data_IF_937134706429
#
_entry.id   IF_937134706429
#
_cell.length_a   1.000
_cell.length_b   1.000
_cell.length_c   1.000
_cell.angle_alpha   90.00
_cell.angle_beta   90.00
_cell.angle_gamma   90.00
#
_symmetry.space_group_name_H-M   'P 1'
#
loop_
_entity.id
_entity.type
_entity.pdbx_description
1 polymer ?
#
# COMPACT_ATOMS: atom_id res chain seq x y z
N UNK A 1 17.23 27.52 -12.79
CA UNK A 1 17.00 27.85 -11.15
C UNK A 1 15.65 26.85 -10.75
N UNK A 2 14.47 27.74 -11.08
CA UNK A 2 13.04 27.17 -10.97
C UNK A 2 12.65 25.90 -11.10
N UNK A 3 13.28 25.27 -12.30
CA UNK A 3 13.03 23.98 -13.04
C UNK A 3 13.23 23.11 -11.79
N UNK A 4 14.74 23.41 -11.81
CA UNK A 4 14.91 21.84 -10.59
C UNK A 4 14.74 22.15 -8.80
N UNK A 5 14.19 23.23 -8.38
CA UNK A 5 14.55 24.01 -7.22
C UNK A 5 12.94 24.38 -7.58
N UNK A 6 11.95 24.02 -7.33
CA UNK A 6 10.55 25.27 -7.53
C UNK A 6 10.27 25.46 -6.06
N UNK A 7 9.80 26.79 -6.11
CA UNK A 7 9.60 27.23 -4.36
C UNK A 7 8.30 27.13 -4.38
N UNK A 8 8.18 26.39 -3.05
CA UNK A 8 6.55 25.73 -2.94
C UNK A 8 5.62 26.51 -2.40
N UNK A 9 4.37 26.33 -3.26
CA UNK A 9 3.43 27.10 -2.72
C UNK A 9 2.78 27.40 -1.10
N UNK A 10 2.42 28.21 -0.73
CA UNK A 10 1.79 28.09 0.69
C UNK A 10 0.66 26.43 0.90
N UNK A 11 0.13 26.28 0.06
CA UNK A 11 -0.56 25.71 -0.01
C UNK A 11 0.21 24.13 0.20
N UNK A 12 1.24 23.96 -0.89
CA UNK A 12 2.32 22.66 -0.43
C UNK A 12 3.11 22.90 0.74
N UNK A 13 3.61 24.04 1.61
CA UNK A 13 3.97 24.14 2.67
C UNK A 13 3.27 23.61 3.74
N UNK A 14 1.52 23.95 3.87
CA UNK A 14 0.82 23.75 4.95
C UNK A 14 -0.01 22.45 5.15
N UNK A 15 0.13 21.16 4.01
CA UNK A 15 -0.54 20.46 4.28
C UNK A 15 -0.93 19.80 5.79
N UNK A 16 -2.01 19.87 5.75
CA UNK A 16 -2.77 19.24 7.29
C UNK A 16 -3.97 18.80 7.16
N UNK A 17 -3.75 17.43 7.96
CA UNK A 17 -5.34 16.85 8.30
C UNK A 17 -6.71 18.13 8.59
N UNK A 18 -5.86 18.72 9.99
CA UNK A 18 -7.07 19.95 10.63
C UNK A 18 -7.56 20.51 9.79
N UNK A 19 -6.69 21.18 8.56
CA UNK A 19 -7.27 21.91 7.45
C UNK A 19 -8.32 21.23 6.63
N UNK A 20 -8.12 19.75 5.84
CA UNK A 20 -9.21 19.39 5.51
C UNK A 20 -10.32 18.60 6.41
N UNK A 21 -10.43 18.87 7.12
CA UNK A 21 -11.82 18.82 8.16
C UNK A 21 -12.56 19.77 7.66
N UNK A 22 -12.15 20.81 7.31
CA UNK A 22 -13.39 22.02 7.35
C UNK A 22 -13.52 22.14 5.69
N UNK A 23 -14.71 22.60 5.62
CA UNK A 23 -14.92 23.04 3.94
C UNK A 23 -14.56 23.98 3.12
N UNK A 24 -13.57 24.39 3.60
CA UNK A 24 -12.31 25.48 2.86
C UNK A 24 -11.65 24.33 2.43
N UNK A 25 -11.14 23.30 3.20
CA UNK A 25 -9.95 22.68 2.70
C UNK A 25 -10.33 21.74 1.61
N UNK A 26 -11.50 21.38 1.48
CA UNK A 26 -12.28 20.61 0.95
C UNK A 26 -12.21 21.10 -0.54
N UNK A 27 -12.63 23.05 -0.27
CA UNK A 27 -13.11 23.14 -1.53
C UNK A 27 -11.86 23.52 -2.36
N UNK A 28 -10.78 24.36 -1.29
CA UNK A 28 -9.35 23.94 -2.28
C UNK A 28 -8.88 22.97 -2.87
N UNK A 29 -9.38 21.70 -2.21
CA UNK A 29 -8.61 21.13 -3.00
C UNK A 29 -9.22 20.55 -4.76
N UNK A 30 -10.69 20.42 -4.65
CA UNK A 30 -11.73 20.39 -5.58
C UNK A 30 -11.52 21.92 -6.40
N UNK A 31 -10.96 22.86 -6.44
CA UNK A 31 -10.58 23.83 -7.13
C UNK A 31 -9.78 23.85 -7.99
N UNK A 32 -8.42 23.35 -6.95
CA UNK A 32 -7.07 22.77 -7.53
C UNK A 32 -7.15 21.53 -8.51
N UNK A 33 -8.18 20.35 -8.31
CA UNK A 33 -8.28 19.68 -9.11
C UNK A 33 -8.53 19.75 -10.33
N UNK A 34 -9.96 20.39 -10.05
CA UNK A 34 -11.31 21.00 -11.12
C UNK A 34 -10.39 21.67 -12.10
N UNK A 35 -9.29 22.86 -12.17
CA UNK A 35 -8.67 23.88 -12.83
C UNK A 35 -7.68 23.21 -13.81
N UNK A 36 -6.29 22.57 -13.25
CA UNK A 36 -5.46 21.85 -13.45
C UNK A 36 -5.30 20.37 -13.13
N UNK A 37 -5.40 20.29 -11.71
CA UNK A 37 -5.05 18.92 -11.32
C UNK A 37 -5.32 18.02 -12.13
N UNK A 38 -6.36 17.47 -12.40
CA UNK A 38 -7.20 16.42 -13.29
C UNK A 38 -6.71 16.00 -14.73
N UNK A 39 -6.47 17.23 -15.13
CA UNK A 39 -5.38 17.52 -16.69
C UNK A 39 -4.05 16.48 -16.75
N UNK A 40 -3.54 17.46 -15.71
CA UNK A 40 -1.86 16.89 -15.73
C UNK A 40 -2.13 15.35 -15.00
N UNK A 41 -3.16 14.97 -14.16
CA UNK A 41 -3.24 13.42 -14.01
C UNK A 41 -3.25 12.54 -14.70
N UNK A 42 -4.49 13.16 -15.79
CA UNK A 42 -5.03 12.56 -16.67
C UNK A 42 -3.60 12.46 -17.71
N UNK A 43 -2.73 13.34 -18.51
CA UNK A 43 -2.05 12.95 -18.87
C UNK A 43 -0.86 12.08 -18.94
N UNK A 44 -0.24 12.38 -17.34
CA UNK A 44 0.42 11.81 -16.61
C UNK A 44 0.04 10.34 -17.08
N UNK A 45 -1.01 9.93 -16.29
CA UNK A 45 -1.81 8.49 -16.51
C UNK A 45 -2.16 7.75 -18.09
N UNK A 46 -2.25 8.69 -18.99
CA UNK A 46 -2.10 8.39 -20.84
C UNK A 46 -0.74 7.86 -20.87
N UNK A 47 0.39 8.51 -20.93
CA UNK A 47 1.89 8.53 -20.51
C UNK A 47 2.27 7.16 -20.42
N UNK A 48 1.20 7.10 -19.17
CA UNK A 48 2.16 5.68 -18.17
C UNK A 48 0.84 4.20 -19.02
N UNK A 49 0.02 4.89 -19.04
CA UNK A 49 -0.91 3.66 -20.15
C UNK A 49 -0.48 3.01 -21.42
N UNK A 50 0.24 3.88 -22.10
CA UNK A 50 1.03 3.86 -23.43
C UNK A 50 2.40 3.15 -22.86
N UNK A 51 3.30 2.98 -21.74
CA UNK A 51 4.16 2.34 -20.99
C UNK A 51 3.88 0.59 -20.82
N UNK A 52 2.60 0.90 -20.64
CA UNK A 52 2.30 -0.36 -20.35
C UNK A 52 1.81 -1.42 -20.78
N UNK A 53 0.85 -0.89 -21.99
CA UNK A 53 0.68 -1.20 -22.65
C UNK A 53 2.10 -1.54 -24.26
N UNK A 54 2.81 -1.10 -24.46
CA UNK A 54 3.77 -1.42 -25.34
C UNK A 54 5.00 -2.44 -24.82
N UNK A 55 5.11 -2.28 -23.73
CA UNK A 55 6.39 -3.35 -22.55
C UNK A 55 5.07 -4.58 -22.54
N UNK A 56 3.82 -4.51 -21.73
CA UNK A 56 3.07 -5.80 -21.86
C UNK A 56 2.80 -6.71 -23.16
N UNK A 57 2.14 -5.72 -24.25
CA UNK A 57 2.30 -6.52 -25.55
C UNK A 57 3.38 -7.31 -26.36
N UNK A 58 4.92 -6.47 -26.13
CA UNK A 58 6.42 -7.51 -26.14
C UNK A 58 6.61 -8.30 -25.38
N UNK A 59 5.66 -7.99 -24.14
CA UNK A 59 6.79 -9.33 -23.48
C UNK A 59 5.11 -10.53 -23.19
N UNK A 60 4.11 -10.01 -23.63
CA UNK A 60 3.01 -11.77 -24.12
C UNK A 60 2.61 -12.01 -24.93
N UNK A 61 2.77 -11.40 -25.90
CA UNK A 61 2.34 -11.75 -27.60
C UNK A 61 3.03 -12.89 -27.85
N UNK A 62 2.56 -14.25 -28.17
CA UNK A 62 4.07 -14.90 -28.65
C UNK A 62 4.78 -14.79 -29.91
N UNK A 63 6.06 -15.01 -30.34
CA UNK A 63 7.04 -14.58 -31.27
C UNK A 63 6.07 -15.05 -32.92
N UNK A 64 5.51 -16.15 -33.03
CA UNK A 64 4.42 -16.54 -34.03
C UNK A 64 3.53 -15.22 -34.78
N UNK A 65 2.90 -14.50 -33.76
CA UNK A 65 1.96 -13.30 -33.81
C UNK A 65 2.63 -12.12 -33.50
N UNK A 66 4.15 -11.39 -33.31
CA UNK A 66 4.24 -10.79 -33.51
C UNK A 66 5.44 -10.90 -33.97
N UNK A 67 5.70 -9.65 -35.02
CA UNK A 67 7.19 -9.55 -35.48
C UNK A 67 8.13 -8.99 -34.95
N UNK A 68 9.47 -9.34 -35.32
CA UNK A 68 10.94 -9.19 -34.42
C UNK A 68 10.57 -7.80 -34.58
N UNK A 69 10.67 -6.74 -35.79
CA UNK A 69 11.14 -5.76 -35.30
C UNK A 69 9.95 -4.98 -34.89
N UNK A 70 9.04 -5.00 -35.25
CA UNK A 70 8.25 -4.18 -34.18
C UNK A 70 7.79 -4.75 -32.70
N UNK A 71 8.33 -5.78 -32.26
CA UNK A 71 8.50 -6.09 -30.75
C UNK A 71 9.93 -5.39 -30.53
N UNK A 72 10.72 -5.34 -31.20
CA UNK A 72 12.41 -4.53 -30.97
C UNK A 72 11.23 -2.91 -30.88
N UNK A 73 10.52 -2.01 -31.89
CA UNK A 73 9.95 -0.92 -31.46
C UNK A 73 9.18 -0.78 -30.16
N UNK A 74 8.69 -1.38 -29.79
CA UNK A 74 7.74 -1.78 -28.71
C UNK A 74 8.78 -1.53 -27.38
N UNK A 75 9.59 -2.38 -27.02
CA UNK A 75 10.80 -1.98 -26.56
C UNK A 75 11.78 -1.07 -26.40
N UNK A 76 12.07 -0.25 -27.73
CA UNK A 76 12.59 0.37 -27.92
C UNK A 76 11.24 1.95 -27.14
N UNK A 77 10.19 2.23 -27.55
CA UNK A 77 9.13 2.51 -27.17
C UNK A 77 8.72 2.75 -25.91
N UNK A 78 9.49 1.83 -25.03
CA UNK A 78 9.25 1.33 -23.26
C UNK A 78 9.93 2.34 -22.52
N UNK A 79 11.42 2.03 -23.59
CA UNK A 79 12.72 2.81 -22.68
C UNK A 79 11.99 4.03 -22.54
N UNK A 80 12.00 4.71 -23.81
CA UNK A 80 11.52 6.29 -23.95
C UNK A 80 11.10 6.45 -23.12
N UNK A 81 9.66 6.17 -22.86
CA UNK A 81 8.31 6.41 -22.05
C UNK A 81 8.73 6.30 -20.56
N UNK A 82 9.55 5.19 -20.55
CA UNK A 82 10.10 5.20 -19.03
C UNK A 82 11.42 5.94 -18.76
N UNK A 83 12.03 6.07 -19.47
CA UNK A 83 13.09 7.43 -18.94
C UNK A 83 12.19 8.75 -18.83
N UNK A 84 11.26 8.92 -19.75
CA UNK A 84 10.09 10.02 -19.42
C UNK A 84 9.73 10.16 -18.16
N UNK A 85 9.02 8.89 -17.60
CA UNK A 85 8.34 9.05 -16.08
C UNK A 85 9.92 9.09 -15.19
N UNK A 86 10.80 8.52 -15.28
CA UNK A 86 11.91 8.35 -14.46
C UNK A 86 12.67 9.57 -14.17
N UNK A 87 12.51 10.71 -15.38
CA UNK A 87 12.74 12.27 -15.21
C UNK A 87 12.59 13.00 -13.98
N UNK A 88 10.77 12.61 -13.71
CA UNK A 88 10.25 12.91 -13.05
C UNK A 88 10.82 12.41 -11.11
N UNK A 89 11.01 11.40 -11.22
CA UNK A 89 11.02 10.48 -9.86
C UNK A 89 12.27 11.39 -9.36
N UNK A 90 13.16 11.25 -10.27
CA UNK A 90 14.72 12.14 -9.96
C UNK A 90 14.34 13.38 -9.52
N UNK A 91 13.72 14.33 -10.37
CA UNK A 91 13.41 15.44 -9.78
C UNK A 91 12.84 15.68 -8.57
N UNK A 92 11.85 14.59 -7.99
CA UNK A 92 11.58 14.94 -6.71
C UNK A 92 12.45 14.33 -5.66
N UNK A 93 13.39 13.36 -6.17
CA UNK A 93 14.44 13.46 -5.16
C UNK A 93 15.66 13.84 -5.22
N UNK A 94 16.04 15.11 -6.38
CA UNK A 94 16.73 15.95 -6.42
C UNK A 94 16.44 17.13 -4.99
N UNK A 95 14.91 17.20 -5.12
CA UNK A 95 14.42 18.17 -4.47
C UNK A 95 14.61 18.21 -2.99
N UNK A 96 14.34 16.78 -2.77
CA UNK A 96 13.76 16.48 -1.04
C UNK A 96 14.19 14.81 -1.19
N UNK A 97 15.12 14.16 -0.75
CA UNK A 97 15.68 13.03 -0.59
C UNK A 97 15.29 12.53 0.23
N UNK A 98 14.81 13.38 1.30
CA UNK A 98 14.98 12.80 2.93
C UNK A 98 12.67 12.69 2.82
N UNK A 99 12.72 13.34 2.36
CA UNK A 99 11.47 13.61 2.17
C UNK A 99 10.72 12.24 1.21
N UNK A 100 11.61 12.06 -0.20
CA UNK A 100 11.67 11.14 -1.02
C UNK A 100 11.28 9.70 -0.39
N UNK A 101 12.88 9.47 0.49
CA UNK A 101 12.95 7.83 0.84
C UNK A 101 11.84 7.62 1.79
N UNK A 102 11.38 8.68 2.30
CA UNK A 102 10.25 8.16 3.13
C UNK A 102 9.01 7.44 3.44
N UNK A 103 8.59 8.27 1.47
CA UNK A 103 7.65 7.75 1.23
C UNK A 103 7.56 6.30 -0.12
N UNK A 104 6.96 5.30 0.78
CA UNK A 104 7.12 4.08 0.49
C UNK A 104 6.53 3.86 -1.25
N UNK A 105 5.72 4.85 -1.44
CA UNK A 105 5.24 5.08 -2.90
C UNK A 105 6.37 5.40 -4.21
N UNK A 106 7.07 6.06 -3.65
CA UNK A 106 7.95 6.40 -4.23
C UNK A 106 9.33 5.70 -5.04
N UNK A 107 9.34 4.97 -3.80
CA UNK A 107 10.58 3.36 -4.09
C UNK A 107 9.59 2.44 -5.07
N UNK A 108 8.68 2.10 -5.18
CA UNK A 108 7.73 1.42 -5.35
C UNK A 108 7.48 2.30 -7.52
N UNK A 109 7.65 3.02 -7.17
CA UNK A 109 7.27 3.76 -8.73
C UNK A 109 8.54 3.53 -9.48
N UNK A 110 9.87 4.30 -8.54
CA UNK A 110 11.24 4.31 -9.36
C UNK A 110 11.57 2.81 -9.77
N UNK A 111 11.01 1.50 -8.59
CA UNK A 111 11.16 0.34 -9.45
C UNK A 111 10.41 -0.37 -10.76
N UNK A 112 9.27 0.42 -10.88
CA UNK A 112 8.14 0.07 -11.60
C UNK A 112 8.57 0.55 -13.23
N UNK A 113 9.23 1.62 -12.77
CA UNK A 113 10.17 2.43 -13.94
C UNK A 113 11.78 1.78 -14.68
N UNK A 114 12.34 1.49 -13.53
CA UNK A 114 13.75 0.62 -13.70
C UNK A 114 13.34 -0.81 -14.39
N UNK A 115 12.79 -1.34 -13.34
CA UNK A 115 12.70 -2.28 -14.01
C UNK A 115 12.18 -2.77 -15.52
N UNK A 116 11.46 -2.38 -15.87
CA UNK A 116 10.91 -2.46 -17.79
C UNK A 116 12.32 -1.90 -18.18
N UNK A 117 12.56 -0.64 -18.23
CA UNK A 117 14.03 -0.09 -18.96
C UNK A 117 15.03 -1.37 -19.17
N UNK A 118 15.34 -1.89 -17.43
CA UNK A 118 16.25 -2.66 -17.39
C UNK A 118 16.22 -3.91 -18.64
N UNK A 119 14.97 -4.61 -18.50
CA UNK A 119 14.04 -5.99 -18.91
C UNK A 119 14.51 -5.69 -20.55
N UNK A 120 14.03 -4.31 -20.84
CA UNK A 120 13.84 -4.28 -22.46
C UNK A 120 15.63 -4.11 -23.27
N UNK A 121 16.71 -3.45 -22.44
CA UNK A 121 17.63 -3.12 -22.80
C UNK A 121 18.49 -4.63 -22.50
N UNK A 122 18.49 -5.61 -21.69
CA UNK A 122 18.70 -6.70 -21.42
C UNK A 122 18.12 -7.60 -22.83
N UNK A 123 16.76 -7.10 -23.29
CA UNK A 123 16.36 -8.16 -24.52
C UNK A 123 16.44 -7.98 -25.59
N UNK A 124 17.05 -6.88 -25.77
CA UNK A 124 17.73 -6.03 -26.87
C UNK A 124 19.13 -6.47 -27.28
N UNK A 125 19.76 -6.87 -26.09
CA UNK A 125 21.09 -6.81 -26.32
C UNK A 125 21.80 -8.55 -26.51
N UNK A 126 20.70 -9.32 -25.58
CA UNK A 126 20.90 -10.58 -25.45
C UNK A 126 19.87 -11.61 -25.66
N UNK A 127 20.19 -12.82 -26.38
CA UNK A 127 18.81 -13.77 -26.71
C UNK A 127 19.19 -15.04 -25.92
N UNK A 128 20.35 -15.21 -25.07
CA UNK A 128 20.67 -16.28 -24.29
C UNK A 128 20.30 -16.53 -22.91
N UNK A 129 19.90 -14.76 -22.35
CA UNK A 129 19.58 -14.84 -21.07
C UNK A 129 18.36 -15.00 -20.95
N UNK A 130 17.80 -15.87 -19.59
CA UNK A 130 16.50 -16.83 -18.84
C UNK A 130 15.68 -15.28 -18.55
N UNK A 131 15.34 -14.15 -19.68
CA UNK A 131 13.94 -13.16 -19.36
C UNK A 131 13.27 -12.91 -18.45
N UNK A 132 12.46 -14.43 -18.30
CA UNK A 132 11.02 -14.47 -18.59
C UNK A 132 10.44 -14.15 -17.09
N UNK A 133 11.53 -14.76 -16.17
CA UNK A 133 11.35 -13.29 -14.63
C UNK A 133 11.46 -12.13 -15.00
N UNK A 134 12.29 -11.79 -15.27
CA UNK A 134 12.61 -10.72 -15.24
C UNK A 134 11.45 -9.61 -15.99
N UNK A 135 10.58 -10.06 -16.92
CA UNK A 135 9.33 -9.90 -18.11
C UNK A 135 8.23 -10.09 -17.05
N UNK A 136 8.32 -11.14 -16.44
CA UNK A 136 7.34 -11.36 -15.70
C UNK A 136 7.30 -10.54 -13.90
N UNK A 137 8.01 -10.33 -13.84
CA UNK A 137 8.20 -9.07 -12.67
C UNK A 137 7.81 -7.58 -12.86
N UNK A 138 8.61 -7.27 -14.22
CA UNK A 138 8.58 -5.98 -14.53
C UNK A 138 6.78 -5.41 -14.85
N UNK A 139 6.00 -6.54 -15.71
CA UNK A 139 4.86 -6.54 -15.93
C UNK A 139 3.81 -6.50 -14.40
N UNK A 140 4.50 -7.16 -13.32
CA UNK A 140 3.69 -7.13 -12.13
C UNK A 140 3.71 -5.50 -11.21
N UNK A 141 5.32 -5.36 -11.45
CA UNK A 141 5.43 -4.13 -10.87
C UNK A 141 4.27 -2.85 -11.86
N UNK A 142 4.29 -2.55 -13.23
CA UNK A 142 4.06 -2.16 -14.00
C UNK A 142 2.22 -2.70 -13.44
N UNK A 143 1.47 -2.79 -13.31
CA UNK A 143 0.11 -3.41 -12.91
C UNK A 143 0.48 -2.89 -11.83
N UNK A 144 0.97 -2.96 -10.86
CA UNK A 144 0.84 -2.61 -8.75
C UNK A 144 0.81 -1.33 -9.38
N UNK A 145 1.79 -0.09 -10.23
CA UNK A 145 1.46 0.73 -10.55
C UNK A 145 0.67 1.30 -11.34
N UNK A 146 -0.04 1.09 -12.10
CA UNK A 146 -0.98 1.19 -12.47
C UNK A 146 -2.63 1.25 -11.44
N UNK A 147 -2.73 0.71 -10.92
CA UNK A 147 -3.41 0.71 -9.46
C UNK A 147 -3.45 1.40 -8.75
N UNK A 148 -2.07 1.95 -8.57
CA UNK A 148 -2.12 3.03 -7.38
C UNK A 148 -2.45 4.56 -8.59
N UNK A 149 -2.90 4.56 -9.43
CA UNK A 149 -3.73 5.76 -10.40
C UNK A 149 -4.66 5.96 -9.53
N UNK A 150 -5.33 4.72 -9.37
CA UNK A 150 -6.82 5.13 -8.66
C UNK A 150 -6.77 5.67 -7.31
N UNK A 151 -5.84 6.24 -6.62
CA UNK A 151 -5.73 6.98 -5.54
C UNK A 151 -6.18 8.39 -5.18
N UNK A 152 -6.03 8.84 -6.78
CA UNK A 152 -6.97 9.96 -7.17
C UNK A 152 -8.25 10.34 -7.24
N UNK A 153 -8.19 9.29 -7.48
CA UNK A 153 -10.45 9.31 -7.31
C UNK A 153 -10.67 8.87 -6.22
N UNK A 154 -11.86 9.71 -6.42
CA UNK A 154 -12.88 9.60 -4.79
C UNK A 154 -13.30 8.22 -4.63
N UNK A 155 -13.83 7.48 -5.87
CA UNK A 155 -14.15 6.13 -5.31
C UNK A 155 -13.83 5.15 -4.69
N UNK A 156 -12.36 4.77 -5.23
CA UNK A 156 -11.20 4.21 -4.92
C UNK A 156 -10.59 4.59 -3.82
N UNK A 157 -10.05 5.96 -3.98
CA UNK A 157 -8.99 6.93 -3.06
C UNK A 157 -8.87 7.05 -1.60
N UNK A 158 -10.29 6.54 -1.07
CA UNK A 158 -11.10 6.30 0.20
C UNK A 158 -10.28 5.15 0.94
N UNK A 159 -10.73 4.22 -0.10
CA UNK A 159 -9.87 2.57 -0.21
C UNK A 159 -8.60 2.68 0.22
N UNK A 160 -7.78 3.53 -0.72
CA UNK A 160 -5.94 3.75 -0.63
C UNK A 160 -6.16 4.34 0.52
N UNK A 161 -6.55 5.67 1.05
CA UNK A 161 -6.65 5.92 2.01
C UNK A 161 -6.76 5.24 3.63
N UNK A 162 -7.55 4.14 3.61
CA UNK A 162 -7.63 3.41 4.74
C UNK A 162 -6.26 2.29 5.03
N UNK A 163 -5.91 1.66 3.53
CA UNK A 163 -4.89 1.16 3.44
C UNK A 163 -3.33 1.08 4.17
N UNK A 164 -3.28 2.80 3.81
CA UNK A 164 -2.07 3.69 3.92
C UNK A 164 -2.22 4.05 5.76
N UNK A 165 -3.37 4.38 5.77
CA UNK A 165 -3.45 4.48 7.47
C UNK A 165 -3.27 3.20 8.53
N UNK A 166 -3.65 2.55 7.76
CA UNK A 166 -3.75 0.83 8.76
C UNK A 166 -2.70 0.41 8.78
N UNK A 167 -1.59 0.19 7.32
CA UNK A 167 -0.31 0.16 7.12
C UNK A 167 0.20 0.76 8.40
N UNK A 168 0.64 2.15 8.41
CA UNK A 168 1.23 3.04 9.00
C UNK A 168 1.12 2.15 10.54
N UNK A 169 0.13 1.76 11.05
CA UNK A 169 -0.58 1.51 12.35
C UNK A 169 0.02 0.29 13.02
N UNK A 170 -0.11 -0.60 11.68
CA UNK A 170 0.15 -1.88 12.24
C UNK A 170 1.62 -2.44 12.16
N UNK A 171 2.44 -1.38 11.14
CA UNK A 171 4.23 -1.65 10.75
C UNK A 171 4.80 -2.20 11.85
N UNK A 172 4.17 -2.02 13.18
CA UNK A 172 5.47 -2.24 14.45
C UNK A 172 5.41 -3.76 14.56
N UNK A 173 3.63 -4.32 15.00
CA UNK A 173 3.52 -5.56 14.94
C UNK A 173 4.00 -6.31 13.74
N UNK A 174 3.87 -6.14 12.67
CA UNK A 174 4.35 -7.30 11.64
C UNK A 174 5.71 -7.49 11.99
N UNK A 175 6.57 -6.57 12.22
CA UNK A 175 8.00 -6.62 12.85
C UNK A 175 8.08 -7.34 14.02
N UNK A 176 7.29 -7.51 14.87
CA UNK A 176 7.66 -8.59 15.59
C UNK A 176 6.82 -10.13 15.50
N UNK A 177 6.08 -10.09 14.41
CA UNK A 177 5.62 -10.85 13.46
C UNK A 177 7.31 -11.91 12.98
N UNK A 178 7.67 -10.87 12.09
CA UNK A 178 8.92 -11.47 11.60
C UNK A 178 9.99 -11.71 12.18
N UNK A 179 10.41 -11.12 13.52
CA UNK A 179 11.44 -12.02 14.26
C UNK A 179 10.85 -13.60 15.22
N UNK A 180 9.46 -13.31 15.19
CA UNK A 180 9.00 -14.78 15.65
C UNK A 180 8.95 -15.99 14.59
N UNK A 181 8.80 -15.46 13.23
CA UNK A 181 9.02 -16.41 12.08
C UNK A 181 10.57 -16.94 12.16
N UNK A 182 11.33 -15.78 12.84
CA UNK A 182 12.44 -15.81 11.71
C UNK A 182 13.26 -17.39 13.28
N UNK A 183 12.40 -16.77 14.54
CA UNK A 183 12.71 -17.69 15.53
C UNK A 183 13.02 -19.05 15.36
N UNK A 184 11.29 -19.35 15.05
CA UNK A 184 10.89 -20.90 15.00
C UNK A 184 11.65 -21.25 13.80
N UNK A 185 12.00 -20.64 12.40
CA UNK A 185 12.14 -20.78 11.68
C UNK A 185 14.19 -21.80 11.83
N UNK A 186 14.77 -20.45 12.37
CA UNK A 186 15.95 -21.78 13.01
C UNK A 186 15.70 -22.46 13.92
N UNK A 187 14.66 -22.20 14.66
CA UNK A 187 14.84 -23.63 15.66
C UNK A 187 14.07 -24.83 14.96
N UNK A 188 12.91 -24.68 13.73
CA UNK A 188 12.51 -26.18 13.18
C UNK A 188 14.04 -26.37 12.33
N UNK A 189 14.88 -25.54 11.94
CA UNK A 189 16.12 -25.63 11.09
C UNK A 189 16.64 -26.80 11.87
N UNK A 190 17.18 -26.04 13.12
CA UNK A 190 18.47 -26.83 14.00
C UNK A 190 17.65 -28.20 14.33
N UNK A 191 16.28 -28.28 14.16
CA UNK A 191 15.48 -29.93 14.81
C UNK A 191 15.75 -30.77 12.93
N UNK A 192 15.10 -30.26 12.33
CA UNK A 192 14.50 -30.70 11.13
C UNK A 192 16.19 -31.03 9.95
N UNK A 193 16.89 -30.35 10.62
CA UNK A 193 17.77 -30.52 8.91
C UNK A 193 18.84 -31.73 8.94
N UNK A 194 19.12 -31.86 8.16
CA UNK A 194 19.95 -34.06 8.03
C UNK A 194 21.10 -33.31 8.55
N UNK A 195 21.61 -34.50 9.20
CA UNK A 195 23.05 -34.48 10.38
C UNK A 195 23.60 -35.30 9.74
N UNK A 196 23.38 -36.25 8.73
CA UNK A 196 24.52 -36.94 7.83
C UNK A 196 24.39 -36.29 6.23
N UNK A 197 26.23 -36.76 5.65
CA UNK A 197 25.80 -36.27 4.50
C UNK A 197 24.96 -36.96 3.58
N UNK A 198 24.60 -36.30 2.37
CA UNK A 198 23.55 -36.44 1.36
C UNK A 198 23.94 -36.30 0.24
N UNK A 199 23.50 -36.54 -0.87
CA UNK A 199 23.58 -35.62 -2.36
C UNK A 199 21.79 -36.38 -2.78
N UNK A 200 21.31 -35.43 -3.62
CA UNK A 200 19.73 -35.64 -4.52
C UNK A 200 20.14 -36.46 -5.33
N UNK A 201 21.38 -36.26 -5.97
CA UNK A 201 21.60 -37.53 -7.44
C UNK A 201 21.81 -38.83 -6.95
N UNK A 202 22.21 -39.27 -5.73
CA UNK A 202 22.54 -40.50 -5.32
C UNK A 202 22.05 -40.95 -4.04
N UNK A 203 21.34 -41.96 -4.02
CA UNK A 203 20.48 -42.65 -2.89
C UNK A 203 21.32 -42.89 -1.78
N UNK A 204 21.32 -42.57 -0.87
CA UNK A 204 21.83 -42.35 0.50
C UNK A 204 21.48 -43.63 1.36
N UNK A 205 22.02 -44.81 1.87
CA UNK A 205 21.45 -45.35 2.54
C UNK A 205 21.96 -44.87 4.76
N UNK A 206 21.06 -44.19 5.03
CA UNK A 206 21.63 -43.97 6.52
C UNK A 206 20.17 -43.53 7.42
N UNK A 207 20.67 -44.19 8.36
CA UNK A 207 19.68 -43.93 9.72
C UNK A 207 19.44 -42.61 10.32
N UNK A 208 19.43 -41.53 9.08
CA UNK A 208 18.78 -40.50 9.92
C UNK A 208 17.73 -40.18 9.48
N UNK A 209 16.90 -39.75 10.41
CA UNK A 209 15.11 -39.56 10.37
C UNK A 209 15.13 -38.53 9.41
N UNK A 210 15.99 -37.22 9.16
CA UNK A 210 15.97 -35.72 8.20
C UNK A 210 16.41 -35.78 7.11
N UNK A 211 16.94 -37.06 7.07
CA UNK A 211 17.63 -36.94 5.13
C UNK A 211 16.60 -36.99 4.18
N UNK A 212 16.58 -36.35 3.12
CA UNK A 212 15.68 -36.21 2.26
C UNK A 212 15.28 -38.03 1.94
N UNK A 213 15.81 -38.68 1.53
CA UNK A 213 16.28 -39.76 1.19
C UNK A 213 14.62 -40.96 1.96
N UNK A 214 14.91 -41.12 3.15
CA UNK A 214 14.46 -41.53 4.12
C UNK A 214 12.56 -40.92 4.45
N UNK A 215 12.63 -39.85 3.78
CA UNK A 215 11.33 -39.22 3.90
C UNK A 215 10.17 -39.20 2.59
N UNK A 216 11.44 -39.32 1.52
CA UNK A 216 10.61 -39.68 0.49
C UNK A 216 9.61 -40.26 -0.57
N UNK A 217 8.73 -40.13 -0.85
CA UNK A 217 7.28 -40.93 -1.13
C UNK A 217 8.30 -42.16 -1.82
N UNK A 218 7.53 -43.32 -0.97
CA UNK A 218 7.89 -44.88 -1.30
C UNK A 218 6.61 -45.64 -1.64
N UNK A 219 6.37 -46.71 -2.90
CA UNK A 219 5.94 -47.34 -3.57
C UNK A 219 5.79 -48.65 -3.24
N UNK A 220 5.22 -49.17 -2.62
CA UNK A 220 5.43 -50.73 -2.03
C UNK A 220 4.23 -51.23 -3.55
N UNK A 221 5.32 -52.90 -3.84
CA UNK A 221 4.19 -53.60 -4.48
C UNK A 221 2.89 -54.61 -4.16
N UNK A 222 1.67 -53.95 -4.18
CA UNK A 222 0.54 -54.52 -3.78
C UNK A 222 0.15 -56.01 -4.90
N UNK A 223 0.32 -57.60 -4.16
CA UNK A 223 -0.39 -58.20 -5.01
C UNK A 223 -1.71 -58.93 -5.41
N UNK A 224 -1.91 -59.72 -6.16
CA UNK A 224 -3.03 -59.70 -6.32
C UNK A 224 -4.11 -60.54 -4.98
N UNK A 225 -3.30 -61.41 -4.41
CA UNK A 225 -3.41 -61.94 -3.19
C UNK A 225 -3.75 -60.74 -1.72
N UNK A 226 -4.04 -59.67 -1.87
CA UNK A 226 -3.62 -58.39 -1.09
C UNK A 226 -2.32 -58.26 -0.28
N UNK A 227 -1.41 -59.18 -0.62
CA UNK A 227 -0.72 -58.60 0.38
C UNK A 227 0.69 -57.77 -0.22
N UNK A 228 1.26 -57.14 0.89
CA UNK A 228 2.44 -56.01 0.16
C UNK A 228 3.75 -56.52 0.61
N UNK A 229 5.01 -55.98 -0.46
CA UNK A 229 5.74 -56.42 -0.55
C UNK A 229 6.34 -55.09 0.58
N UNK A 230 7.33 -55.75 1.41
CA UNK A 230 7.69 -55.38 2.51
C UNK A 230 9.20 -54.17 1.72
N UNK A 231 9.38 -54.55 0.92
CA UNK A 231 10.61 -53.78 0.14
C UNK A 231 9.50 -52.51 -0.98
N UNK A 232 10.27 -51.92 -0.73
CA UNK A 232 10.17 -50.41 -1.48
C UNK A 232 10.17 -50.66 -3.26
N UNK A 233 9.34 -50.87 -4.03
CA UNK A 233 9.37 -51.28 -5.35
C UNK A 233 9.84 -49.87 -6.06
N UNK A 234 9.60 -48.74 -6.13
CA UNK A 234 10.07 -47.11 -6.23
C UNK A 234 9.84 -46.47 -5.22
N UNK A 235 11.31 -45.60 -5.49
CA UNK A 235 11.21 -44.32 -4.80
C UNK A 235 11.30 -43.25 -5.40
N UNK A 236 10.69 -42.24 -5.19
CA UNK A 236 10.67 -41.20 -5.72
C UNK A 236 12.00 -40.33 -4.94
N UNK A 237 12.63 -39.99 -6.53
CA UNK A 237 13.81 -39.52 -6.06
C UNK A 237 13.83 -37.93 -5.05
N UNK A 238 14.07 -37.71 -4.00
CA UNK A 238 13.90 -36.01 -3.30
C UNK A 238 14.27 -35.17 -3.79
N UNK A 239 13.94 -34.18 -3.78
CA UNK A 239 13.98 -32.48 -4.02
C UNK A 239 14.20 -31.78 -2.61
N UNK A 240 14.39 -30.40 -3.07
CA UNK A 240 14.72 -29.66 -2.01
C UNK A 240 13.35 -29.02 -1.14
N UNK A 241 12.15 -29.22 -1.66
CA UNK A 241 11.14 -29.31 -1.15
C UNK A 241 10.83 -31.05 -0.45
N UNK A 242 11.28 -31.76 -0.41
CA UNK A 242 11.13 -32.93 -0.29
C UNK A 242 11.29 -32.56 1.73
N UNK A 243 12.81 -31.97 1.83
CA UNK A 243 12.80 -31.50 3.22
C UNK A 243 13.35 -30.17 2.86
N UNK A 244 12.29 -29.31 3.36
CA UNK A 244 12.50 -27.36 3.13
C UNK A 244 13.57 -26.84 4.24
N UNK A 245 14.00 -27.84 5.46
CA UNK A 245 14.56 -27.47 6.50
C UNK A 245 16.27 -28.15 6.06
N UNK A 246 16.83 -28.17 4.83
CA UNK A 246 17.86 -28.93 4.28
C UNK A 246 18.82 -27.09 4.20
N UNK A 247 17.82 -26.22 3.96
CA UNK A 247 18.64 -24.92 3.74
C UNK A 247 17.53 -23.94 4.61
N UNK A 248 18.33 -22.69 4.99
CA UNK A 248 17.77 -21.89 6.17
C UNK A 248 16.70 -20.85 5.16
N UNK A 249 17.26 -20.64 4.07
CA UNK A 249 16.26 -19.83 3.50
C UNK A 249 14.96 -20.61 2.88
N UNK A 250 14.75 -22.19 2.39
CA UNK A 250 13.52 -22.76 2.31
C UNK A 250 12.83 -23.16 3.54
N UNK A 251 13.41 -23.25 5.15
CA UNK A 251 12.92 -23.48 6.10
C UNK A 251 12.00 -22.00 6.82
N UNK A 252 12.88 -20.64 6.30
CA UNK A 252 11.94 -19.70 6.55
C UNK A 252 11.01 -19.50 5.45
N UNK A 253 11.01 -19.98 4.42
CA UNK A 253 9.52 -20.19 3.28
C UNK A 253 8.65 -21.12 4.08
N UNK A 254 8.98 -21.96 4.67
CA UNK A 254 8.39 -23.39 5.35
C UNK A 254 7.55 -22.83 5.98
N UNK A 255 8.07 -22.22 7.70
CA UNK A 255 7.34 -20.90 8.50
C UNK A 255 6.50 -20.12 7.49
N UNK A 256 6.96 -19.75 6.35
CA UNK A 256 5.58 -18.72 6.20
C UNK A 256 4.45 -19.72 5.50
N UNK A 257 4.31 -21.02 4.37
CA UNK A 257 4.06 -21.78 4.40
C UNK A 257 2.37 -21.66 5.49
N UNK A 258 3.28 -22.33 7.00
CA UNK A 258 2.77 -22.73 8.12
C UNK A 258 1.79 -21.51 8.51
N UNK A 259 2.28 -20.23 8.66
CA UNK A 259 1.60 -19.33 9.18
C UNK A 259 0.29 -19.29 8.41
N UNK A 260 0.45 -19.29 7.03
CA UNK A 260 -0.68 -18.97 5.80
C UNK A 260 -1.97 -20.59 6.19
N UNK A 261 -1.34 -21.43 7.22
CA UNK A 261 -2.10 -22.77 7.42
C UNK A 261 -2.03 -24.10 7.01
N UNK A 262 -0.74 -24.18 5.31
CA UNK A 262 -0.11 -25.26 5.38
C UNK A 262 1.39 -25.49 5.59
N UNK A 263 0.82 -26.86 6.82
CA UNK A 263 1.89 -27.51 7.35
C UNK A 263 2.20 -28.64 6.95
N UNK A 264 2.38 -29.00 5.11
CA UNK A 264 3.23 -30.04 4.48
C UNK A 264 4.02 -30.16 4.45
N UNK A 265 5.11 -29.11 4.57
CA UNK A 265 6.75 -29.11 5.21
C UNK A 265 6.99 -29.98 6.21
N UNK A 266 6.05 -30.20 7.68
CA UNK A 266 5.99 -30.24 8.89
C UNK A 266 5.63 -31.67 8.97
N UNK A 267 4.56 -32.47 7.93
CA UNK A 267 3.42 -33.37 7.96
C UNK A 267 4.91 -34.72 7.77
N UNK A 268 5.54 -34.35 7.07
CA UNK A 268 6.74 -35.98 6.67
C UNK A 268 7.06 -36.38 8.18
N UNK A 269 7.24 -35.70 9.22
CA UNK A 269 7.52 -36.94 10.34
C UNK A 269 6.40 -37.76 11.18
N UNK A 270 6.46 -39.00 11.78
CA UNK A 270 5.41 -38.82 12.84
C UNK A 270 5.62 -38.60 14.00
N UNK A 271 4.50 -37.40 14.67
CA UNK A 271 4.80 -36.90 15.53
C UNK A 271 5.07 -37.46 17.27
N UNK A 272 4.79 -39.03 17.32
CA UNK A 272 4.67 -39.88 17.88
C UNK A 272 6.01 -40.01 18.46
N UNK A 273 7.42 -40.28 17.77
CA UNK A 273 8.69 -40.49 17.70
C UNK A 273 9.26 -38.98 17.72
N UNK A 274 8.58 -37.80 17.89
CA UNK A 274 9.30 -36.66 17.55
C UNK A 274 8.73 -35.43 18.28
N UNK A 275 8.91 -36.10 19.88
CA UNK A 275 8.24 -35.40 20.60
C UNK A 275 8.31 -33.23 20.85
N UNK A 276 9.54 -33.62 20.22
CA UNK A 276 10.52 -31.98 20.50
C UNK A 276 9.34 -30.86 19.30
N UNK A 277 9.20 -31.94 17.88
CA UNK A 277 8.57 -31.13 16.83
C UNK A 277 7.09 -30.58 17.07
N UNK A 278 6.20 -32.19 18.03
CA UNK A 278 5.35 -32.26 18.47
C UNK A 278 5.03 -30.66 19.26
N UNK A 279 5.62 -30.83 19.89
CA UNK A 279 5.77 -29.84 20.82
C UNK A 279 5.74 -28.20 20.30
N UNK A 280 7.61 -28.13 19.62
CA UNK A 280 7.24 -26.87 18.62
C UNK A 280 6.34 -26.23 17.75
N UNK A 281 5.54 -27.61 16.91
CA UNK A 281 3.96 -27.27 16.53
C UNK A 281 2.90 -26.58 17.30
N UNK A 282 2.52 -27.49 18.14
CA UNK A 282 1.73 -26.55 19.18
C UNK A 282 2.33 -25.30 19.77
N UNK A 283 3.39 -25.00 20.66
CA UNK A 283 3.70 -23.95 20.41
C UNK A 283 3.77 -22.73 19.48
N UNK A 284 4.09 -23.31 18.31
CA UNK A 284 4.20 -22.39 17.10
C UNK A 284 2.32 -22.03 16.79
N UNK A 285 1.26 -22.91 16.65
CA UNK A 285 0.18 -22.81 16.25
C UNK A 285 -0.81 -22.20 17.63
N UNK A 286 -0.45 -22.00 18.63
CA UNK A 286 -1.05 -21.42 20.06
C UNK A 286 -0.25 -20.00 20.16
N UNK A 287 0.96 -19.40 19.65
CA UNK A 287 1.41 -18.38 19.98
C UNK A 287 1.25 -17.59 17.74
N UNK A 288 1.33 -18.34 17.34
CA UNK A 288 0.96 -17.64 15.85
C UNK A 288 -0.18 -17.42 15.50
N UNK A 289 -1.22 -18.64 15.25
CA UNK A 289 -1.93 -18.88 14.89
C UNK A 289 -3.39 -18.04 15.40
N UNK A 290 -3.40 -18.81 17.17
CA UNK A 290 -4.11 -18.43 17.53
C UNK A 290 -4.58 -16.95 18.57
N UNK A 291 -3.06 -16.56 19.12
CA UNK A 291 -2.99 -15.21 19.28
C UNK A 291 -2.91 -14.55 18.83
N UNK A 292 -1.37 -14.35 18.14
CA UNK A 292 -1.31 -13.27 17.54
C UNK A 292 -1.80 -12.87 16.24
N UNK A 293 -2.59 -13.95 15.12
CA UNK A 293 -3.23 -13.33 13.95
C UNK A 293 -4.29 -13.00 14.47
N UNK A 294 -5.11 -13.52 15.59
CA UNK A 294 -6.35 -12.87 16.38
C UNK A 294 -5.75 -11.49 16.93
N UNK A 295 -4.53 -11.30 17.45
CA UNK A 295 -4.21 -9.89 17.61
C UNK A 295 -4.63 -9.04 16.52
N UNK A 296 -3.29 -9.71 15.70
CA UNK A 296 -3.59 -9.40 13.96
C UNK A 296 -4.96 -8.69 13.77
N UNK A 297 -5.77 -9.24 13.62
CA UNK A 297 -7.06 -8.76 13.45
C UNK A 297 -7.96 -7.71 13.92
N UNK A 298 -7.93 -7.93 15.32
CA UNK A 298 -8.11 -7.18 16.42
C UNK A 298 -7.21 -5.48 16.10
N UNK A 299 -6.20 -5.20 16.26
CA UNK A 299 -5.70 -4.39 15.61
C UNK A 299 -5.62 -3.78 14.06
N UNK A 300 -6.10 -4.54 13.25
CA UNK A 300 -6.97 -3.95 11.85
C UNK A 300 -8.15 -3.71 12.28
N UNK A 301 -9.05 -4.12 12.64
CA UNK A 301 -10.40 -3.36 13.28
C UNK A 301 -10.15 -1.99 13.97
N UNK A 302 -9.40 -2.15 14.82
CA UNK A 302 -9.41 -0.84 15.54
C UNK A 302 -8.59 0.45 14.64
N UNK A 303 -7.79 -0.03 14.13
CA UNK A 303 -7.07 0.86 12.63
C UNK A 303 -7.45 1.28 11.82
N UNK A 304 -8.87 0.67 11.20
CA UNK A 304 -9.61 1.53 10.16
C UNK A 304 -10.88 2.15 11.24
N UNK A 305 -11.33 2.17 11.97
CA UNK A 305 -12.44 2.78 12.90
C UNK A 305 -11.96 3.82 13.47
N UNK A 306 -10.62 4.59 13.63
CA UNK A 306 -9.80 5.42 14.37
C UNK A 306 -9.77 6.39 13.65
N UNK A 307 -9.38 6.14 11.96
CA UNK A 307 -9.24 7.06 11.03
C UNK A 307 -10.70 7.62 10.42
N UNK A 308 -10.74 9.00 9.52
CA UNK A 308 -11.65 9.54 9.04
C UNK A 308 -11.33 9.55 7.77
N UNK A 309 -11.94 8.31 6.95
CA UNK A 309 -11.56 7.87 5.42
C UNK A 309 -11.25 9.19 4.38
N UNK A 310 -12.46 9.66 4.88
CA UNK A 310 -12.77 11.25 4.16
C UNK A 310 -11.45 11.90 3.57
N UNK A 311 -10.89 12.50 5.46
CA UNK A 311 -10.22 13.27 5.36
C UNK A 311 -8.64 12.80 5.09
N UNK A 312 -8.23 12.07 5.12
CA UNK A 312 -7.26 11.00 4.98
C UNK A 312 -6.89 10.91 3.11
N UNK A 313 -8.37 11.03 2.67
CA UNK A 313 -8.32 10.85 1.08
C UNK A 313 -7.84 12.34 0.46
N UNK A 314 -8.67 13.46 1.34
CA UNK A 314 -8.01 14.51 1.12
C UNK A 314 -6.88 15.15 0.96
N UNK A 315 -6.12 14.45 2.26
CA UNK A 315 -4.46 14.57 2.18
C UNK A 315 -3.78 14.05 1.17
N UNK A 316 -4.18 12.40 1.00
CA UNK A 316 -3.66 11.95 -0.14
C UNK A 316 -3.87 12.38 -1.59
N UNK A 317 -4.68 13.31 -1.62
CA UNK A 317 -4.88 14.00 -3.39
C UNK A 317 -4.77 15.20 -3.27
N UNK A 318 -4.31 15.83 -2.26
CA UNK A 318 -3.34 17.43 -1.85
C UNK A 318 -2.07 17.38 -2.27
N UNK A 319 -1.29 15.94 -1.58
CA UNK A 319 -0.21 15.24 -2.19
C UNK A 319 0.53 15.32 -3.28
N UNK A 320 -0.99 14.20 -4.08
CA UNK A 320 -0.74 14.38 -5.86
C UNK A 320 -0.84 15.61 -6.25
N UNK A 321 -1.32 16.60 -5.60
CA UNK A 321 -1.66 18.11 -6.44
C UNK A 321 -0.61 18.80 -5.70
N UNK A 322 0.47 18.67 -4.87
CA UNK A 322 1.23 19.33 -4.41
C UNK A 322 2.43 18.98 -5.46
N UNK A 323 2.90 17.64 -5.69
CA UNK A 323 3.84 16.84 -6.83
C UNK A 323 3.22 17.53 -8.39
N UNK A 324 1.94 17.68 -8.86
CA UNK A 324 1.82 18.18 -9.79
C UNK A 324 2.15 19.77 -9.71
N UNK A 325 2.18 20.39 -8.64
CA UNK A 325 2.29 21.39 -8.78
C UNK A 325 3.96 22.01 -8.37
N UNK A 326 4.43 21.06 -8.01
CA UNK A 326 6.27 21.14 -8.17
C UNK A 326 6.74 20.45 -9.25
N UNK A 327 6.59 19.74 -9.79
CA UNK A 327 7.26 19.03 -10.49
C UNK A 327 6.50 18.46 -12.23
N UNK A 328 5.04 18.97 -12.16
CA UNK A 328 4.61 18.71 -13.65
C UNK A 328 4.37 19.88 -14.28
N UNK A 329 3.83 21.20 -13.32
CA UNK A 329 3.60 22.90 -13.80
C UNK A 329 5.31 23.21 -14.23
N UNK A 330 5.30 24.30 -15.18
CA UNK A 330 6.01 25.02 -15.82
C UNK A 330 5.75 25.99 -14.80
N UNK A 331 7.29 26.57 -14.73
CA UNK A 331 7.18 28.04 -14.37
C UNK A 331 6.25 28.74 -14.33
N UNK A 332 5.86 29.37 -15.79
CA UNK A 332 4.90 29.95 -15.95
C UNK A 332 3.84 30.06 -16.05
N UNK A 333 3.03 28.78 -16.09
CA UNK A 333 1.79 28.01 -15.42
C UNK A 333 1.44 28.72 -14.00
N UNK A 334 2.79 28.45 -12.79
CA UNK A 334 2.49 28.79 -11.60
C UNK A 334 2.46 30.23 -11.82
N UNK A 335 2.42 30.88 -12.30
CA UNK A 335 2.00 32.01 -12.25
C UNK A 335 0.66 32.59 -12.66
N UNK A 336 -0.39 32.15 -13.46
CA UNK A 336 -1.43 32.04 -13.70
C UNK A 336 -2.54 32.38 -13.13
N UNK A 337 -2.62 33.50 -12.76
CA UNK A 337 -3.56 33.99 -12.29
C UNK A 337 -5.19 32.86 -12.44
N UNK A 338 -5.83 32.62 -13.23
CA UNK A 338 -6.93 31.73 -12.98
C UNK A 338 -6.33 30.55 -11.88
N UNK A 339 -5.10 30.11 -12.34
CA UNK A 339 -4.84 28.74 -11.59
C UNK A 339 -4.61 29.03 -10.28
N UNK A 340 -3.74 30.18 -10.41
CA UNK A 340 -3.63 30.74 -8.08
C UNK A 340 -4.23 31.94 -8.28
N UNK A 341 -5.67 31.81 -7.95
CA UNK A 341 -5.67 33.46 -7.60
C UNK A 341 -5.94 33.31 -6.45
N UNK A 342 -5.76 35.05 -5.72
CA UNK A 342 -6.07 35.29 -4.68
C UNK A 342 -7.52 34.94 -3.74
N UNK A 343 -8.53 35.00 -4.29
CA UNK A 343 -9.77 34.56 -3.66
C UNK A 343 -10.16 33.74 -4.75
N UNK A 344 -11.33 32.57 -4.42
CA UNK A 344 -11.84 31.29 -4.75
C UNK A 344 -13.38 31.63 -4.80
N UNK A 345 -13.73 31.44 -5.35
CA UNK A 345 -15.61 31.36 -5.22
C UNK A 345 -16.11 29.78 -5.42
N UNK A 346 -17.18 29.44 -3.95
CA UNK A 346 -17.25 28.10 -3.56
C UNK A 346 -18.69 27.98 -3.55
N UNK A 347 -19.41 27.54 -4.26
CA UNK A 347 -21.35 27.61 -4.50
C UNK A 347 -21.49 26.31 -3.29
N UNK A 348 -22.42 26.78 -2.47
CA UNK A 348 -22.86 25.72 -2.01
C UNK A 348 -24.39 25.66 -1.74
N UNK A 349 -25.06 24.57 -1.55
CA UNK A 349 -26.39 24.49 -1.34
C UNK A 349 -26.74 25.24 -0.22
N UNK A 350 -27.90 25.84 -0.29
CA UNK A 350 -28.49 26.96 0.86
C UNK A 350 -28.86 25.54 1.93
N UNK A 351 -29.63 24.80 1.97
CA UNK A 351 -29.93 23.76 3.03
C UNK A 351 -28.77 23.20 3.52
N UNK A 352 -27.87 22.46 2.70
CA UNK A 352 -26.44 22.09 3.07
C UNK A 352 -25.41 22.53 4.34
N UNK A 353 -25.52 24.43 3.31
CA UNK A 353 -24.58 25.31 4.48
C UNK A 353 -25.26 25.80 5.41
N UNK A 354 -26.82 25.56 5.64
CA UNK A 354 -27.76 26.26 6.40
C UNK A 354 -27.30 25.06 8.02
N UNK A 355 -27.20 23.76 7.69
CA UNK A 355 -26.92 22.39 8.06
C UNK A 355 -25.54 22.49 8.72
N UNK A 356 -24.35 22.78 8.20
CA UNK A 356 -23.45 22.80 8.51
C UNK A 356 -22.92 24.69 9.20
N UNK A 357 -23.46 25.18 9.38
CA UNK A 357 -23.05 26.64 10.13
C UNK A 357 -23.99 26.13 11.58
N UNK A 358 -25.43 26.04 11.74
CA UNK A 358 -26.02 25.20 13.12
C UNK A 358 -25.02 24.12 13.75
N UNK A 359 -24.25 23.23 12.73
CA UNK A 359 -23.30 22.30 13.72
C UNK A 359 -22.17 22.79 14.32
N UNK A 360 -21.89 23.47 13.15
CA UNK A 360 -20.41 24.48 13.99
C UNK A 360 -20.99 25.72 14.76
N UNK A 361 -22.13 26.00 14.79
CA UNK A 361 -22.34 26.59 16.70
C UNK A 361 -22.60 25.71 17.31
N UNK A 362 -23.55 24.67 17.77
CA UNK A 362 -23.17 24.19 18.48
C UNK A 362 -22.51 23.06 19.20
N UNK A 363 -21.37 23.08 18.41
CA UNK A 363 -20.37 22.79 19.00
C UNK A 363 -19.32 23.42 19.01
N UNK A 364 -20.00 25.07 19.50
CA UNK A 364 -18.95 25.92 19.82
C UNK A 364 -17.86 26.43 19.09
N UNK A 365 -17.49 26.22 18.27
CA UNK A 365 -16.69 26.49 17.28
C UNK A 365 -17.13 27.48 16.22
N UNK A 366 -17.81 28.39 16.68
CA UNK A 366 -18.19 29.34 15.83
C UNK A 366 -17.12 31.29 16.69
N UNK A 367 -16.25 31.57 15.79
CA UNK A 367 -15.71 32.10 16.07
C UNK A 367 -16.43 33.43 15.78
N UNK A 368 -17.06 34.40 16.58
CA UNK A 368 -17.18 35.88 15.75
C UNK A 368 -16.39 36.85 15.94
N UNK A 369 -14.95 36.50 16.07
CA UNK A 369 -14.36 37.83 16.11
C UNK A 369 -13.69 37.55 14.70
N UNK A 370 -13.38 36.74 13.89
CA UNK A 370 -12.91 36.77 12.74
C UNK A 370 -14.37 37.06 11.20
N UNK A 371 -13.87 38.24 10.78
CA UNK A 371 -14.72 38.51 9.28
C UNK A 371 -16.13 38.70 10.03
N UNK A 372 -16.54 39.75 10.97
CA UNK A 372 -18.17 39.66 11.91
C UNK A 372 -19.00 40.16 10.46
N UNK A 373 -18.43 40.61 9.42
CA UNK A 373 -19.48 41.33 8.66
C UNK A 373 -20.36 40.52 7.38
N UNK A 374 -18.99 39.47 7.14
CA UNK A 374 -19.33 38.33 6.37
C UNK A 374 -20.51 37.22 7.29
N UNK A 375 -20.03 36.89 7.89
CA UNK A 375 -20.57 35.93 9.31
C UNK A 375 -22.14 36.57 9.42
N UNK A 376 -22.19 37.84 9.81
CA UNK A 376 -23.41 38.44 9.86
C UNK A 376 -24.24 38.08 8.15
N UNK A 377 -23.45 38.26 7.39
CA UNK A 377 -24.20 38.73 5.96
C UNK A 377 -24.27 37.02 5.63
N UNK A 378 -23.67 36.02 5.70
CA UNK A 378 -23.73 34.79 5.49
C UNK A 378 -25.20 34.46 6.33
N UNK A 379 -25.41 34.70 7.97
CA UNK A 379 -26.52 34.15 8.45
C UNK A 379 -27.53 34.81 8.17
N UNK A 380 -27.88 35.80 7.82
CA UNK A 380 -28.71 36.47 7.28
C UNK A 380 -29.24 35.76 5.92
N UNK A 381 -28.41 35.40 4.90
CA UNK A 381 -28.57 34.51 3.88
C UNK A 381 -29.41 33.64 4.03
N UNK A 382 -28.33 33.12 5.19
CA UNK A 382 -29.21 31.52 5.28
C UNK A 382 -30.07 31.48 6.31
N UNK A 383 -30.86 32.92 6.85
CA UNK A 383 -32.36 32.28 7.84
C UNK A 383 -31.88 31.79 8.96
N UNK A 384 -30.51 31.84 9.38
CA UNK A 384 -30.35 31.52 10.93
C UNK A 384 -30.82 32.72 11.74
N UNK A 385 -31.21 32.32 13.07
CA UNK A 385 -31.82 33.34 14.13
C UNK A 385 -30.01 34.11 14.66
N UNK A 386 -30.17 34.98 14.79
CA UNK A 386 -29.11 35.43 15.95
C UNK A 386 -29.25 35.27 17.27
N UNK A 387 -28.95 34.48 18.27
CA UNK A 387 -29.10 34.44 20.07
C UNK A 387 -27.50 35.42 19.95
N UNK A 388 -28.25 36.67 20.22
CA UNK A 388 -26.64 37.72 20.69
C UNK A 388 -26.12 37.12 21.86
N UNK A 389 -25.14 37.26 22.73
CA UNK A 389 -24.63 36.58 23.67
C UNK A 389 -25.16 38.23 24.45
N UNK A 390 -25.45 39.38 24.23
CA UNK A 390 -26.12 40.32 24.40
C UNK A 390 -27.54 39.86 24.98
N UNK A 391 -28.32 39.25 24.14
CA UNK A 391 -29.42 38.66 24.62
C UNK A 391 -29.87 37.58 25.40
N UNK A 392 -28.91 36.76 25.82
CA UNK A 392 -28.60 35.63 26.39
C UNK A 392 -28.13 35.95 28.06
N UNK A 393 -27.54 37.71 27.64
CA UNK A 393 -26.22 37.89 29.23
C UNK A 393 -28.08 39.07 29.99
N UNK A 394 -28.72 39.11 28.86
CA UNK A 394 -30.14 40.06 28.90
C UNK A 394 -30.88 39.25 29.96
N UNK A 395 -31.33 38.00 29.00
CA UNK A 395 -32.68 36.32 29.72
C UNK A 395 -31.90 36.20 31.05
N UNK A 396 -29.90 36.37 31.55
CA UNK A 396 -29.61 35.62 32.71
C UNK A 396 -29.48 36.66 33.79
N UNK A 397 -29.60 38.00 33.15
CA UNK A 397 -29.42 38.99 34.30
C UNK A 397 -31.45 39.38 34.85
N UNK A 398 -32.26 38.94 33.41
CA UNK A 398 -33.91 39.08 34.23
C UNK A 398 -33.79 37.71 34.77
N UNK A 399 -33.05 36.76 34.99
CA UNK A 399 -33.61 35.42 35.29
C UNK A 399 -33.05 35.60 36.80
N UNK A 400 -31.88 36.54 36.87
CA UNK A 400 -31.36 36.47 38.29
C UNK A 400 -32.12 37.38 39.07
N UNK A 401 -32.91 38.80 38.44
CA UNK A 401 -33.09 39.34 39.27
C UNK A 401 -34.55 38.91 39.57
N UNK A 402 -35.84 37.84 38.99
CA UNK A 402 -36.72 37.12 39.20
C UNK A 402 -36.37 35.87 40.44
N UNK A 403 -35.35 35.67 40.72
CA UNK A 403 -34.68 34.80 41.49
C UNK A 403 -34.67 35.79 42.63
N UNK A 404 -34.12 36.47 42.56
CA UNK A 404 -33.96 37.72 44.16
C UNK A 404 -35.32 38.20 44.54
N UNK A 405 -36.13 38.37 43.36
CA UNK A 405 -37.78 38.86 43.41
C UNK A 405 -38.58 37.81 44.52
N UNK A 406 -38.41 36.41 44.21
CA UNK A 406 -38.95 35.20 44.77
C UNK A 406 -38.29 34.77 45.89
N UNK A 407 -37.31 35.50 46.44
CA UNK A 407 -36.47 35.19 47.97
C UNK A 407 -37.09 35.68 48.92
N UNK A 408 -38.15 36.82 48.77
CA UNK A 408 -38.50 37.77 49.78
C UNK A 408 -40.43 37.35 49.41
#
# INVERSE_FOLDING_TARGET
>A
MELYKPQPSPFVKTINRDIYKTWNGESLINFKWNTYGKYFYALIWIGFIALLGCFTAAATIPQQYIDEDVRKQLLITTIILGFIHLSFEVRQFIYDARKWIRDIWNIFDVIAYILPIYTSIIWLQSSEINIIPLLSFSCLFLDIKFLLFFRAIEYFGVYFAIIISVAKEIISFLVVLLIIIISFAHAFYILLSPRSQFSFEERTNNDDPYNPWNIASTYNQVFENGTIDSNSYIIQPPDGNTNMFVDFRTAMFAMYLYLTGDSSALSNWPYINNSSLAILIVLFSLLIVVYLMNLFIGLLNNAIEKNNDRVSYLVLKAEILAEIELFYLLPHQRRWESWFPEVIHYYANVDKAREKVKEIIDNGEWDNTVFPKLKKNLMKKLNIQFTDDISLKHILIEIQEMKQKLQV
#
